data_IF_038119849396
#
_entry.id   IF_038119849396
#
_cell.length_a   1.000
_cell.length_b   1.000
_cell.length_c   1.000
_cell.angle_alpha   90.00
_cell.angle_beta   90.00
_cell.angle_gamma   90.00
#
_symmetry.space_group_name_H-M   'P 1'
#
loop_
_entity.id
_entity.type
_entity.pdbx_description
1 polymer ?
#
# COMPACT_ATOMS: atom_id res chain seq x y z
N UNK A 1 -11.07 -10.63 -6.99
CA UNK A 1 -12.69 -11.12 -6.91
C UNK A 1 -12.99 -9.99 -5.71
N UNK A 2 -13.77 -8.92 -6.10
CA UNK A 2 -13.84 -7.72 -5.20
C UNK A 2 -15.44 -8.56 -4.17
N UNK A 3 -15.05 -8.87 -3.04
CA UNK A 3 -15.89 -9.54 -2.30
C UNK A 3 -17.16 -7.95 -1.92
N UNK A 4 -18.11 -8.56 -2.44
CA UNK A 4 -18.82 -7.33 -2.15
C UNK A 4 -19.80 -6.92 -0.66
N UNK A 5 -20.00 -5.69 -0.39
CA UNK A 5 -20.35 -5.04 1.04
C UNK A 5 -21.73 -6.07 1.33
N UNK A 6 -22.26 -6.39 0.77
CA UNK A 6 -23.32 -7.29 1.33
C UNK A 6 -22.94 -9.03 1.86
N UNK A 7 -21.38 -9.27 1.37
CA UNK A 7 -21.17 -10.30 1.65
C UNK A 7 -20.71 -10.28 3.02
N UNK A 8 -20.10 -9.07 3.26
CA UNK A 8 -19.56 -8.91 4.62
C UNK A 8 -20.67 -8.57 5.48
N UNK A 9 -21.72 -8.30 5.28
CA UNK A 9 -23.24 -7.84 6.14
C UNK A 9 -23.41 -9.68 6.77
N UNK A 10 -23.80 -10.47 5.48
CA UNK A 10 -23.97 -11.56 6.06
C UNK A 10 -22.97 -12.50 6.33
N UNK A 11 -21.67 -12.02 6.48
CA UNK A 11 -21.17 -12.53 7.12
C UNK A 11 -20.62 -12.43 8.36
N UNK A 12 -21.18 -10.86 9.20
CA UNK A 12 -21.37 -10.25 10.37
C UNK A 12 -22.82 -11.09 10.63
N UNK A 13 -23.71 -11.24 10.20
CA UNK A 13 -24.97 -11.61 10.69
C UNK A 13 -24.96 -12.95 11.06
N UNK A 14 -24.50 -14.06 10.26
CA UNK A 14 -24.16 -15.33 10.45
C UNK A 14 -23.47 -15.29 11.60
N UNK A 15 -22.62 -14.58 11.98
CA UNK A 15 -21.55 -14.40 13.48
C UNK A 15 -22.33 -14.27 14.49
N UNK A 16 -23.83 -13.33 14.36
CA UNK A 16 -24.74 -13.02 15.51
C UNK A 16 -24.96 -11.99 15.76
N UNK A 17 -24.42 -11.10 14.58
CA UNK A 17 -24.26 -9.77 14.90
C UNK A 17 -25.97 -9.12 14.20
N UNK A 18 -26.56 -7.83 14.96
CA UNK A 18 -27.73 -7.68 14.49
C UNK A 18 -27.64 -7.00 13.06
N UNK A 19 -28.19 -7.27 12.40
CA UNK A 19 -28.38 -6.72 10.95
C UNK A 19 -28.25 -5.17 10.87
N UNK A 20 -28.40 -4.49 11.66
CA UNK A 20 -28.21 -2.60 11.65
C UNK A 20 -26.95 -2.43 12.35
N UNK A 21 -26.49 -3.49 13.22
CA UNK A 21 -25.02 -3.08 13.75
C UNK A 21 -24.00 -3.53 12.66
N UNK A 22 -24.33 -4.54 12.06
CA UNK A 22 -23.84 -5.31 10.85
C UNK A 22 -23.21 -4.06 9.71
N UNK A 23 -24.36 -3.48 9.40
CA UNK A 23 -24.92 -2.63 8.08
C UNK A 23 -23.73 -1.09 8.77
N UNK A 24 -23.84 -0.63 9.78
CA UNK A 24 -23.00 0.30 10.78
C UNK A 24 -21.16 0.02 10.50
N UNK A 25 -21.03 -0.75 10.92
CA UNK A 25 -19.74 -1.63 10.96
C UNK A 25 -19.22 -1.64 9.69
N UNK A 26 -20.02 -2.21 8.36
CA UNK A 26 -19.55 -2.17 7.10
C UNK A 26 -19.83 -0.76 6.28
N UNK A 27 -19.94 0.41 6.87
CA UNK A 27 -20.29 1.24 6.44
C UNK A 27 -19.23 2.23 6.70
N UNK A 28 -19.18 2.01 8.73
CA UNK A 28 -17.65 2.82 8.61
C UNK A 28 -16.62 2.01 8.42
N UNK A 29 -16.09 0.82 8.40
CA UNK A 29 -15.14 0.08 7.79
C UNK A 29 -14.86 0.67 6.31
N UNK A 30 -16.11 1.15 5.19
CA UNK A 30 -15.75 1.19 4.09
C UNK A 30 -15.30 3.00 3.92
N UNK A 31 -15.73 4.04 5.29
CA UNK A 31 -15.19 5.03 5.32
C UNK A 31 -14.08 5.39 5.53
N UNK A 32 -13.46 4.56 6.49
CA UNK A 32 -12.19 4.41 7.00
C UNK A 32 -11.01 3.56 5.82
N UNK A 33 -11.81 2.82 5.12
CA UNK A 33 -10.92 2.62 3.39
C UNK A 33 -10.48 3.43 2.57
N UNK A 34 -12.02 4.52 2.15
CA UNK A 34 -12.03 5.71 1.65
C UNK A 34 -10.93 6.67 1.92
N UNK A 35 -10.87 7.04 3.09
CA UNK A 35 -9.73 8.17 3.91
C UNK A 35 -8.50 7.54 3.93
N UNK A 36 -8.27 6.07 3.71
CA UNK A 36 -6.93 5.51 3.94
C UNK A 36 -6.66 5.82 2.15
N UNK A 37 -7.80 5.27 1.04
CA UNK A 37 -7.33 5.79 -0.25
C UNK A 37 -6.66 7.06 -0.86
N UNK A 38 -7.48 7.39 -0.09
CA UNK A 38 -7.13 9.49 -0.40
C UNK A 38 -5.94 9.38 0.30
N UNK A 39 -5.75 9.00 1.15
CA UNK A 39 -4.53 9.28 1.59
C UNK A 39 -2.99 8.95 0.98
N UNK A 40 -3.07 7.48 0.42
CA UNK A 40 -2.36 6.45 -0.55
C UNK A 40 -2.18 7.13 -2.13
N UNK A 41 -3.23 7.43 -2.15
CA UNK A 41 -3.36 8.27 -3.61
C UNK A 41 -2.38 9.64 -3.87
N UNK A 42 -2.32 10.51 -2.57
CA UNK A 42 -1.34 11.63 -2.37
C UNK A 42 -0.23 11.10 -2.87
N UNK A 43 0.13 10.23 -2.07
CA UNK A 43 1.84 9.46 -2.01
C UNK A 43 2.27 8.80 -3.39
N UNK A 44 1.06 8.19 -3.91
CA UNK A 44 1.21 7.74 -5.38
C UNK A 44 1.41 8.71 -6.36
N UNK A 45 0.95 9.93 -6.17
CA UNK A 45 0.74 11.37 -6.91
C UNK A 45 2.30 11.42 -7.37
N UNK A 46 2.80 11.87 -5.82
CA UNK A 46 4.32 11.89 -5.61
C UNK A 46 5.34 10.96 -5.80
N UNK A 47 5.10 10.12 -6.25
CA UNK A 47 5.84 8.79 -6.78
C UNK A 47 5.98 9.26 -7.79
N UNK A 48 4.57 9.08 -8.78
CA UNK A 48 4.61 9.26 -9.95
C UNK A 48 5.12 10.44 -10.67
N UNK A 49 4.66 11.73 -10.18
CA UNK A 49 5.58 13.22 -10.77
C UNK A 49 7.30 12.62 -10.09
N UNK A 50 7.90 12.13 -9.58
CA UNK A 50 8.86 11.64 -9.08
C UNK A 50 9.86 10.63 -10.19
N UNK A 51 8.65 9.57 -10.94
CA UNK A 51 9.05 8.59 -11.81
C UNK A 51 9.58 9.29 -12.59
N UNK A 52 8.82 10.18 -13.05
CA UNK A 52 8.53 10.99 -14.87
C UNK A 52 9.92 11.72 -14.64
N UNK A 53 10.40 13.08 -13.56
CA UNK A 53 11.27 13.46 -13.41
C UNK A 53 13.01 12.47 -13.46
N UNK A 54 12.86 11.18 -13.35
CA UNK A 54 13.89 10.16 -12.83
C UNK A 54 13.94 9.32 -14.51
N UNK A 55 12.79 9.79 -15.16
CA UNK A 55 12.47 8.70 -16.20
C UNK A 55 12.58 7.38 -16.37
N UNK A 56 11.53 7.00 -14.59
CA UNK A 56 11.74 5.51 -14.67
C UNK A 56 10.14 5.50 -15.51
N UNK A 57 9.96 4.35 -15.69
CA UNK A 57 8.57 3.70 -16.32
C UNK A 57 8.60 2.14 -16.12
N UNK A 58 7.79 1.98 -15.53
CA UNK A 58 7.06 0.86 -14.67
C UNK A 58 7.29 -0.65 -16.01
N UNK A 59 7.20 -1.36 -15.60
CA UNK A 59 7.07 -2.83 -16.15
C UNK A 59 5.44 -2.70 -16.95
N UNK A 60 5.31 -3.84 -17.50
CA UNK A 60 3.99 -4.19 -18.04
C UNK A 60 3.24 -4.51 -16.85
N UNK A 61 3.73 -5.05 -15.71
CA UNK A 61 2.80 -5.20 -14.62
C UNK A 61 3.07 -4.13 -13.59
N UNK A 62 2.93 -2.73 -14.39
CA UNK A 62 2.85 -2.16 -13.12
C UNK A 62 3.95 -1.97 -11.90
N UNK A 63 5.26 -2.56 -12.30
CA UNK A 63 6.27 -2.93 -10.46
C UNK A 63 7.73 -2.38 -11.82
N UNK A 64 8.14 -1.47 -10.79
CA UNK A 64 9.52 -0.93 -10.96
C UNK A 64 10.74 -2.37 -10.26
N UNK A 65 11.58 -2.27 -10.34
CA UNK A 65 12.76 -2.75 -10.22
C UNK A 65 13.77 -2.23 -8.55
N UNK A 66 14.02 -2.60 -7.36
CA UNK A 66 14.34 -2.49 -6.39
C UNK A 66 15.19 -1.25 -6.21
N UNK A 67 16.29 -1.11 -7.75
CA UNK A 67 17.12 -0.21 -7.37
C UNK A 67 16.35 1.43 -8.07
N UNK A 68 14.88 0.97 -8.57
CA UNK A 68 14.12 2.10 -8.97
C UNK A 68 13.49 2.67 -7.67
N UNK A 69 12.66 1.70 -7.11
CA UNK A 69 12.26 1.67 -6.16
C UNK A 69 12.79 2.82 -4.36
N UNK A 70 14.02 2.44 -4.47
CA UNK A 70 15.02 2.77 -3.03
C UNK A 70 15.09 4.38 -3.81
N UNK A 71 15.49 4.81 -5.25
CA UNK A 71 15.59 5.89 -5.93
C UNK A 71 14.19 6.81 -5.86
N UNK A 72 13.15 6.38 -5.70
CA UNK A 72 12.14 6.81 -5.38
C UNK A 72 11.99 7.34 -3.92
N UNK A 73 12.23 6.50 -3.45
CA UNK A 73 11.86 6.18 -1.97
C UNK A 73 13.25 7.89 -1.34
N UNK A 74 13.97 8.25 -2.20
CA UNK A 74 15.19 9.24 -1.93
C UNK A 74 16.01 8.19 -0.87
N UNK A 75 16.60 6.91 -0.61
CA UNK A 75 17.26 6.43 -0.13
C UNK A 75 18.43 5.86 -0.83
N UNK A 76 19.27 5.05 0.15
CA UNK A 76 20.14 4.73 -0.34
C UNK A 76 19.99 3.40 -1.11
N UNK A 77 21.08 3.05 -2.18
CA UNK A 77 20.67 1.65 -2.79
C UNK A 77 20.83 0.27 -2.31
N UNK A 78 21.58 0.30 -0.87
CA UNK A 78 21.41 -1.05 -0.03
C UNK A 78 20.01 -0.56 0.75
N UNK A 79 19.26 0.11 1.17
CA UNK A 79 18.39 0.79 1.64
C UNK A 79 17.41 -0.48 2.32
N UNK A 80 16.61 -0.93 1.25
CA UNK A 80 15.76 -1.65 1.32
C UNK A 80 15.96 -3.26 1.87
N UNK A 81 17.51 -3.70 1.16
CA UNK A 81 17.90 -5.21 1.81
C UNK A 81 18.22 -5.03 3.31
N UNK A 82 19.19 -3.80 3.61
CA UNK A 82 19.68 -3.27 5.11
C UNK A 82 18.15 -3.41 5.60
N UNK A 83 17.57 -2.73 5.94
CA UNK A 83 16.07 -2.97 6.17
C UNK A 83 15.39 -4.37 6.56
N UNK A 84 15.40 -5.10 5.31
CA UNK A 84 14.93 -6.18 5.42
C UNK A 84 15.70 -6.87 6.42
N UNK A 85 17.07 -7.58 6.54
CA UNK A 85 17.94 -7.72 7.25
C UNK A 85 17.90 -7.64 8.48
N UNK A 86 17.54 -6.11 9.22
CA UNK A 86 16.88 -5.77 10.18
C UNK A 86 15.79 -6.16 10.43
N UNK A 87 14.75 -6.69 9.82
CA UNK A 87 13.43 -7.05 10.34
C UNK A 87 13.06 -5.64 10.46
N UNK A 88 13.30 -4.29 9.73
CA UNK A 88 12.85 -2.91 9.96
C UNK A 88 11.27 -3.19 8.67
N UNK A 89 11.08 -2.03 9.32
CA UNK A 89 9.63 -2.10 8.09
C UNK A 89 10.25 -1.83 6.72
N UNK A 90 9.63 -2.37 5.81
CA UNK A 90 9.82 -2.21 4.44
C UNK A 90 8.67 -2.42 3.26
N UNK A 91 8.52 -1.63 1.99
CA UNK A 91 7.31 -2.09 1.39
C UNK A 91 6.61 -3.34 1.06
N UNK A 92 5.63 -3.85 1.22
CA UNK A 92 5.51 -4.81 0.18
C UNK A 92 6.35 -5.13 -1.19
N UNK A 93 6.44 -6.58 -1.62
CA UNK A 93 6.82 -6.49 -2.56
C UNK A 93 6.64 -7.23 -3.59
N UNK A 94 6.46 -7.92 -4.67
CA UNK A 94 6.40 -9.10 -6.04
C UNK A 94 7.86 -9.28 -5.58
N UNK A 95 7.95 -10.92 -5.58
CA UNK A 95 9.18 -11.64 -5.86
C UNK A 95 9.04 -11.95 -7.13
N UNK A 96 9.87 -11.92 -8.38
CA UNK A 96 9.54 -12.81 -10.00
C UNK A 96 11.52 -13.06 -9.97
N UNK A 97 11.73 -14.01 -10.04
CA UNK A 97 12.50 -14.91 -9.58
C UNK A 97 12.94 -14.81 -8.57
N UNK A 98 14.78 -14.48 -8.85
CA UNK A 98 15.33 -13.75 -7.31
C UNK A 98 15.54 -12.30 -7.41
N UNK A 99 14.36 -11.53 -8.02
CA UNK A 99 14.51 -9.72 -7.86
C UNK A 99 13.18 -9.44 -7.16
N UNK A 100 13.27 -8.65 -6.58
CA UNK A 100 12.09 -7.86 -5.83
C UNK A 100 11.61 -6.98 -6.76
N UNK A 101 10.40 -6.64 -7.07
CA UNK A 101 9.53 -5.87 -7.65
C UNK A 101 8.41 -5.22 -6.49
N UNK A 102 8.10 -3.48 -7.06
CA UNK A 102 7.15 -3.08 -6.47
C UNK A 102 6.89 -2.41 -7.22
N UNK A 103 5.34 -2.11 -6.86
CA UNK A 103 4.44 -1.35 -7.45
C UNK A 103 4.49 -0.11 -6.98
N UNK A 104 3.91 1.13 -7.30
CA UNK A 104 3.70 2.16 -6.99
C UNK A 104 2.70 2.63 -6.00
N UNK A 105 2.18 1.45 -5.61
CA UNK A 105 0.89 1.31 -4.30
C UNK A 105 1.45 0.78 -3.04
N UNK A 106 2.71 -0.44 -3.15
CA UNK A 106 3.55 -0.69 -2.24
C UNK A 106 4.10 0.61 -1.50
N UNK A 107 4.58 1.19 -2.66
CA UNK A 107 5.85 2.15 -2.31
C UNK A 107 4.71 3.50 -1.26
N UNK A 108 3.76 3.98 -1.97
CA UNK A 108 2.90 5.05 -0.86
C UNK A 108 2.68 4.15 0.25
N UNK A 109 1.77 2.62 0.07
CA UNK A 109 1.57 2.50 1.55
C UNK A 109 2.53 2.37 2.47
N UNK A 110 3.75 2.06 1.73
CA UNK A 110 5.01 2.45 2.51
C UNK A 110 5.34 3.58 3.23
N UNK A 111 5.21 4.91 2.37
CA UNK A 111 5.52 6.24 2.78
C UNK A 111 4.32 6.64 3.65
N UNK A 112 3.11 6.44 3.54
CA UNK A 112 1.91 6.69 4.28
C UNK A 112 2.11 6.15 5.86
N UNK A 113 2.70 4.59 5.99
CA UNK A 113 3.03 4.19 7.38
C UNK A 113 3.94 5.13 8.12
N UNK A 114 5.30 4.89 7.29
CA UNK A 114 5.90 5.93 8.15
C UNK A 114 5.70 7.36 8.48
N UNK A 115 4.89 7.94 7.86
CA UNK A 115 4.10 9.14 8.24
C UNK A 115 3.06 9.09 9.47
N UNK A 116 2.37 8.20 9.33
CA UNK A 116 1.63 7.74 10.78
C UNK A 116 2.63 6.94 12.25
N UNK A 117 3.67 6.79 11.65
CA UNK A 117 4.33 6.98 13.09
C UNK A 117 5.19 7.99 13.62
N UNK A 118 5.53 9.18 12.60
CA UNK A 118 5.83 10.62 13.40
C UNK A 118 4.62 11.28 14.18
N UNK A 119 5.57 11.33 15.79
CA UNK A 119 4.52 12.14 16.53
C UNK A 119 4.16 13.42 16.21
N UNK A 120 3.21 14.05 16.31
CA UNK A 120 2.60 15.26 15.98
C UNK A 120 3.09 16.11 16.82
#
# INVERSE_FOLDING_TARGET
MLVTVEIFERVLQESGIPRHSAREIVERSMLVMSEKSVEIQKYMNVLLVKAIELGIKPSQNDTVSEQEAVKLLGKSPSFLRVARAQKRLTPNCVISGDKYRYTFHDLAEYMAKIDSYKPL
#
